data_IF_214492302931
#
_entry.id   IF_214492302931
#
_cell.length_a   1.000
_cell.length_b   1.000
_cell.length_c   1.000
_cell.angle_alpha   90.00
_cell.angle_beta   90.00
_cell.angle_gamma   90.00
#
_symmetry.space_group_name_H-M   'P 1'
#
loop_
_entity.id
_entity.type
_entity.pdbx_description
1 polymer ?
#
# COMPACT_ATOMS: atom_id res chain seq x y z
N UNK A 1 -17.94 5.22 49.92
CA UNK A 1 -17.16 5.22 48.38
C UNK A 1 -18.37 5.68 47.45
N UNK A 2 -18.21 6.34 46.36
CA UNK A 2 -19.36 7.11 45.44
C UNK A 2 -19.08 5.99 44.32
N UNK A 3 -20.42 5.23 44.25
CA UNK A 3 -20.51 4.59 42.82
C UNK A 3 -19.83 5.14 41.72
N UNK A 4 -19.51 6.32 41.51
CA UNK A 4 -18.92 6.72 40.30
C UNK A 4 -17.50 6.49 39.74
N UNK A 5 -16.60 5.02 40.87
CA UNK A 5 -15.47 5.24 40.68
C UNK A 5 -15.80 3.51 40.39
N UNK A 6 -16.87 2.72 40.76
CA UNK A 6 -17.13 1.29 40.11
C UNK A 6 -17.02 1.20 39.15
N UNK A 7 -18.09 2.24 37.83
CA UNK A 7 -18.56 2.21 36.63
C UNK A 7 -17.36 2.50 35.75
N UNK A 8 -16.43 3.66 36.13
CA UNK A 8 -15.37 3.82 35.43
C UNK A 8 -14.32 2.37 35.20
N UNK A 9 -14.23 1.54 36.12
CA UNK A 9 -13.64 0.15 35.87
C UNK A 9 -13.92 -1.19 35.18
N UNK A 10 -15.61 -0.91 35.46
CA UNK A 10 -15.97 -1.82 33.98
C UNK A 10 -16.62 -1.26 32.86
N UNK A 11 -15.99 0.35 32.69
CA UNK A 11 -16.34 0.21 31.01
C UNK A 11 -15.11 0.82 30.43
N UNK A 12 -13.76 0.95 31.23
CA UNK A 12 -12.60 1.37 30.62
C UNK A 12 -11.98 0.35 29.29
N UNK A 13 -12.74 0.16 28.27
CA UNK A 13 -12.29 0.08 27.66
C UNK A 13 -10.45 0.79 27.05
N UNK A 14 -9.80 0.60 28.53
CA UNK A 14 -8.29 0.98 28.26
C UNK A 14 -7.62 -0.01 27.30
N UNK A 15 -8.21 0.60 25.92
CA UNK A 15 -7.23 0.11 24.80
C UNK A 15 -5.54 1.01 25.24
N UNK A 16 -5.17 -0.03 25.98
CA UNK A 16 -3.52 0.64 26.49
C UNK A 16 -3.34 -0.05 24.99
N UNK A 17 -2.78 1.35 24.36
CA UNK A 17 -1.41 1.33 23.47
C UNK A 17 -0.59 0.17 23.69
N UNK A 18 -0.56 -0.74 22.64
CA UNK A 18 0.37 -1.97 23.23
C UNK A 18 2.01 -1.32 23.49
N UNK A 19 2.83 -2.36 24.46
CA UNK A 19 3.75 -1.33 25.02
C UNK A 19 4.79 -1.60 24.10
N UNK A 20 5.78 -0.54 23.57
CA UNK A 20 6.16 -0.35 22.29
C UNK A 20 7.95 -0.90 22.71
N UNK A 21 8.31 -1.83 22.00
CA UNK A 21 9.75 -2.75 22.02
C UNK A 21 10.80 -1.70 21.67
N UNK A 22 11.61 -1.40 22.64
CA UNK A 22 12.85 -1.36 21.97
C UNK A 22 14.26 -2.28 21.10
N UNK A 23 13.06 -2.75 20.10
CA UNK A 23 14.41 -3.57 19.28
C UNK A 23 14.64 -2.53 17.51
N UNK A 24 14.94 -2.74 17.24
CA UNK A 24 15.68 -2.26 15.71
C UNK A 24 14.93 -3.11 14.60
N UNK A 25 14.68 -2.81 13.58
CA UNK A 25 14.05 -3.31 12.10
C UNK A 25 15.22 -4.55 11.97
N UNK A 26 16.43 -4.52 11.90
CA UNK A 26 17.28 -4.77 11.66
C UNK A 26 17.33 -6.12 12.89
N UNK A 27 17.96 -5.84 14.06
CA UNK A 27 17.28 -7.51 15.09
C UNK A 27 16.05 -8.68 15.35
N UNK A 28 14.76 -7.56 15.14
CA UNK A 28 13.43 -8.02 13.93
C UNK A 28 14.06 -8.79 13.40
N UNK A 29 14.12 -9.09 12.18
CA UNK A 29 14.14 -9.26 10.62
C UNK A 29 15.17 -10.48 10.64
N UNK A 30 16.54 -10.62 11.65
CA UNK A 30 17.59 -10.86 11.63
C UNK A 30 17.18 -12.21 12.48
N UNK A 31 16.78 -12.19 13.38
CA UNK A 31 16.30 -13.48 14.49
C UNK A 31 15.25 -13.89 14.09
N UNK A 32 14.17 -13.22 14.05
CA UNK A 32 13.29 -14.39 13.74
C UNK A 32 12.26 -13.82 11.87
N UNK A 33 11.79 -15.05 11.49
CA UNK A 33 10.80 -14.55 10.29
C UNK A 33 9.49 -13.37 11.08
N UNK A 34 8.87 -12.81 9.91
CA UNK A 34 8.15 -11.79 9.88
C UNK A 34 6.98 -12.13 9.43
N UNK A 35 5.88 -12.42 9.84
CA UNK A 35 5.04 -13.74 9.28
C UNK A 35 3.70 -11.93 9.25
N UNK A 36 2.98 -12.86 7.76
CA UNK A 36 1.68 -11.57 7.31
C UNK A 36 0.85 -13.37 7.18
N UNK A 37 -0.14 -12.12 7.94
CA UNK A 37 -1.75 -13.00 7.70
C UNK A 37 -2.44 -12.06 7.15
N UNK A 38 -3.91 -12.89 6.07
CA UNK A 38 -4.66 -11.96 5.69
C UNK A 38 -5.59 -13.79 4.99
N UNK A 39 -6.59 -13.89 5.88
CA UNK A 39 -7.48 -14.64 5.41
C UNK A 39 -6.80 -16.22 5.33
N UNK A 40 -6.73 -16.84 4.56
CA UNK A 40 -6.17 -17.75 4.04
C UNK A 40 -4.58 -17.56 3.25
N UNK A 41 -4.71 -16.74 2.69
CA UNK A 41 -3.12 -16.33 2.28
C UNK A 41 -2.17 -15.54 3.41
N UNK A 42 -1.63 -16.42 4.33
CA UNK A 42 -0.29 -16.14 4.98
C UNK A 42 0.77 -16.64 4.63
N UNK A 43 1.92 -15.45 4.99
CA UNK A 43 3.34 -15.48 4.51
C UNK A 43 4.29 -15.30 5.46
N UNK A 44 5.80 -15.91 5.82
CA UNK A 44 6.49 -15.79 6.61
C UNK A 44 7.71 -15.49 5.86
N UNK A 45 8.55 -14.43 6.26
CA UNK A 45 9.60 -14.06 5.53
C UNK A 45 10.93 -13.74 6.45
N UNK A 46 12.32 -14.60 6.24
CA UNK A 46 13.28 -14.40 6.59
C UNK A 46 14.22 -14.15 6.04
N UNK A 47 14.99 -12.90 6.57
CA UNK A 47 16.39 -12.72 5.63
C UNK A 47 17.13 -13.91 6.18
N UNK A 48 18.04 -14.47 5.18
CA UNK A 48 19.18 -15.16 4.51
C UNK A 48 20.18 -14.90 4.35
N UNK A 49 21.54 -15.27 4.53
CA UNK A 49 22.67 -15.23 4.07
C UNK A 49 22.67 -15.67 2.55
N UNK A 50 22.93 -14.91 1.79
CA UNK A 50 23.51 -15.53 0.09
C UNK A 50 24.91 -15.99 0.12
N UNK A 51 24.80 -16.24 -1.33
CA UNK A 51 26.65 -16.81 -1.51
C UNK A 51 27.38 -15.84 -1.44
N UNK A 52 28.67 -16.34 -0.24
CA UNK A 52 29.55 -15.76 -0.50
C UNK A 52 30.24 -15.30 -1.74
N UNK A 53 30.50 -13.90 -1.52
CA UNK A 53 31.19 -13.44 -3.32
C UNK A 53 32.61 -13.82 -2.79
N UNK A 54 33.47 -13.42 -3.93
CA UNK A 54 35.07 -13.46 -3.81
C UNK A 54 35.61 -12.82 -3.20
N UNK A 55 35.22 -11.35 -3.15
CA UNK A 55 35.82 -10.34 -2.33
C UNK A 55 34.44 -9.50 -1.72
N UNK A 56 34.16 -9.23 -0.89
CA UNK A 56 33.11 -8.59 0.45
C UNK A 56 32.82 -9.60 1.61
N UNK A 57 31.41 -8.97 1.54
CA UNK A 57 30.40 -9.60 2.15
C UNK A 57 29.73 -10.57 1.96
N UNK A 58 28.62 -11.64 2.64
CA UNK A 58 27.11 -12.20 1.51
C UNK A 58 26.58 -11.23 1.90
N UNK A 59 25.64 -11.05 0.52
CA UNK A 59 24.33 -10.02 0.20
C UNK A 59 23.39 -10.60 1.73
N UNK A 60 22.50 -10.23 1.97
CA UNK A 60 21.66 -10.50 2.55
C UNK A 60 20.29 -10.54 1.89
N UNK A 61 19.40 -11.90 1.48
CA UNK A 61 18.81 -11.86 0.66
C UNK A 61 17.45 -12.19 1.72
N UNK A 62 16.07 -12.11 1.14
CA UNK A 62 14.72 -11.90 1.68
C UNK A 62 14.47 -13.78 1.46
N UNK A 63 13.85 -14.26 1.93
CA UNK A 63 13.26 -15.63 1.36
C UNK A 63 11.77 -15.94 1.90
N UNK A 64 11.04 -16.07 1.30
CA UNK A 64 9.18 -16.12 1.64
C UNK A 64 9.58 -17.80 2.11
N UNK A 65 9.32 -17.98 3.29
CA UNK A 65 9.63 -19.42 3.94
C UNK A 65 8.11 -19.75 3.75
N UNK A 66 6.78 -19.30 3.62
CA UNK A 66 5.64 -20.34 3.37
C UNK A 66 4.95 -18.46 2.55
N UNK A 67 3.97 -19.44 2.24
CA UNK A 67 2.80 -18.57 1.16
C UNK A 67 3.13 -17.89 0.12
N UNK A 68 2.65 -17.01 -0.15
CA UNK A 68 2.30 -16.03 -1.70
C UNK A 68 1.93 -14.98 -1.68
N UNK A 69 2.11 -14.23 -0.27
CA UNK A 69 1.38 -12.47 0.03
C UNK A 69 2.74 -11.88 0.66
N UNK A 70 2.35 -10.89 -0.84
CA UNK A 70 3.56 -9.90 -0.97
C UNK A 70 3.84 -9.12 0.39
N UNK A 71 5.13 -9.01 0.59
CA UNK A 71 5.44 -8.34 1.92
C UNK A 71 5.69 -6.62 1.63
N UNK A 72 5.38 -5.71 0.82
CA UNK A 72 4.81 -4.25 0.78
C UNK A 72 3.35 -4.33 -0.10
N UNK A 73 2.74 -5.17 -0.75
CA UNK A 73 1.30 -5.47 -0.96
C UNK A 73 0.69 -5.72 -0.44
N UNK A 74 0.76 -6.88 0.73
CA UNK A 74 -0.08 -6.90 1.73
C UNK A 74 -0.17 -5.72 3.02
N UNK A 75 0.88 -4.62 3.32
CA UNK A 75 0.53 -3.45 3.94
C UNK A 75 0.00 -2.22 3.25
N UNK A 76 0.45 -2.36 1.45
CA UNK A 76 0.11 -1.14 0.87
C UNK A 76 -0.53 -1.76 -0.44
N UNK A 77 -1.55 -0.87 -1.28
CA UNK A 77 -2.26 -1.25 -2.45
C UNK A 77 -1.26 -1.22 -3.42
N UNK A 78 0.33 -1.43 -3.01
CA UNK A 78 1.50 -0.85 -4.01
C UNK A 78 1.87 -2.46 -4.74
N UNK A 79 1.46 -2.75 -5.56
CA UNK A 79 1.64 -3.88 -6.72
C UNK A 79 2.72 -3.90 -7.34
N UNK A 80 2.93 -2.79 -7.86
CA UNK A 80 4.26 -2.59 -8.62
C UNK A 80 4.61 -1.01 -8.96
N UNK A 81 6.17 -0.85 -9.22
CA UNK A 81 6.60 0.06 -9.41
C UNK A 81 6.89 0.14 -10.95
N UNK A 82 6.06 1.03 -12.08
CA UNK A 82 7.05 1.32 -13.42
C UNK A 82 8.53 2.56 -13.15
N UNK A 83 8.94 1.44 -14.14
CA UNK A 83 10.43 2.13 -14.54
C UNK A 83 10.37 1.91 -15.95
N UNK A 84 11.69 2.61 -16.71
CA UNK A 84 11.99 2.79 -17.38
C UNK A 84 12.19 1.16 -18.51
N UNK A 85 12.49 0.68 -17.76
CA UNK A 85 12.70 -1.04 -18.63
C UNK A 85 11.01 -2.19 -18.45
N UNK A 86 10.32 -1.81 -17.14
CA UNK A 86 9.45 -2.80 -16.80
C UNK A 86 8.60 -2.79 -16.09
N UNK A 87 7.89 -2.80 -15.61
CA UNK A 87 7.07 -3.23 -14.16
C UNK A 87 7.39 -3.58 -13.27
N UNK A 88 8.15 -3.26 -12.15
CA UNK A 88 9.02 -4.28 -10.99
C UNK A 88 7.40 -4.74 -9.98
N UNK A 89 7.42 -6.14 -9.77
CA UNK A 89 6.61 -6.08 -8.58
C UNK A 89 7.55 -6.14 -7.32
N UNK A 90 6.67 -5.70 -6.01
CA UNK A 90 6.80 -5.40 -5.06
C UNK A 90 6.20 -6.38 -4.42
N UNK A 91 5.82 -7.52 -4.68
CA UNK A 91 5.32 -8.99 -4.17
C UNK A 91 6.64 -9.45 -3.52
N UNK A 92 8.17 -9.29 -4.25
CA UNK A 92 8.69 -10.64 -4.30
C UNK A 92 10.19 -9.50 -4.06
N UNK A 93 10.90 -9.30 -2.82
CA UNK A 93 12.29 -8.08 -2.65
C UNK A 93 13.21 -9.61 -2.67
N UNK A 94 14.24 -9.47 -3.62
CA UNK A 94 15.13 -10.26 -3.73
C UNK A 94 16.03 -10.40 -2.91
N UNK A 95 16.63 -9.06 -1.92
CA UNK A 95 17.40 -8.35 -0.77
C UNK A 95 17.07 -7.37 -0.11
N UNK A 96 17.63 -7.48 1.24
CA UNK A 96 17.57 -5.91 2.02
C UNK A 96 19.02 -5.32 2.85
N UNK A 97 19.22 -4.65 2.83
CA UNK A 97 20.49 -3.94 3.46
C UNK A 97 19.88 -2.70 4.90
N UNK A 98 20.83 -3.16 5.37
CA UNK A 98 20.22 -2.21 6.69
C UNK A 98 21.52 -0.75 7.00
N UNK A 99 20.99 0.06 6.93
CA UNK A 99 21.09 0.94 7.25
C UNK A 99 21.84 1.59 8.57
N UNK A 100 22.41 2.70 8.79
CA UNK A 100 22.79 3.19 10.77
C UNK A 100 21.88 3.40 10.85
N UNK A 101 20.49 4.01 10.61
CA UNK A 101 19.20 4.67 11.19
C UNK A 101 18.46 3.53 11.30
N UNK A 102 18.70 1.77 11.20
CA UNK A 102 18.21 1.03 11.50
C UNK A 102 17.01 0.53 10.28
N UNK A 103 16.61 1.56 9.60
CA UNK A 103 15.72 1.29 8.15
C UNK A 103 16.22 0.03 7.11
N UNK A 104 15.04 -1.35 7.03
CA UNK A 104 15.67 -1.92 6.13
C UNK A 104 15.22 -1.38 4.78
N UNK A 105 16.40 -1.46 3.93
CA UNK A 105 16.16 -1.03 2.28
C UNK A 105 15.87 -2.67 1.92
N UNK A 106 14.68 -2.48 1.16
CA UNK A 106 14.13 -3.57 0.51
C UNK A 106 14.54 -3.60 -1.10
N UNK A 107 15.16 -4.49 -1.80
CA UNK A 107 15.39 -4.56 -3.62
C UNK A 107 14.44 -4.92 -3.90
N UNK A 108 14.26 -4.83 -5.64
CA UNK A 108 13.61 -5.25 -5.82
C UNK A 108 14.24 -5.15 -7.36
N UNK A 109 13.54 -6.26 -7.94
CA UNK A 109 13.79 -6.53 -9.35
C UNK A 109 15.52 -6.97 -9.45
N UNK A 110 15.81 -7.76 -10.60
CA UNK A 110 17.36 -8.00 -10.84
C UNK A 110 18.12 -7.41 -11.52
N UNK A 111 17.64 -6.00 -11.68
CA UNK A 111 18.56 -4.78 -12.38
C UNK A 111 19.39 -4.19 -11.93
N UNK A 112 20.83 -3.50 -12.13
CA UNK A 112 21.72 -2.61 -12.03
C UNK A 112 21.44 -1.59 -11.18
N UNK A 113 19.94 -1.35 -11.08
CA UNK A 113 19.55 0.06 -10.26
C UNK A 113 18.21 -0.39 -9.98
N UNK A 114 18.07 -1.84 -8.82
CA UNK A 114 16.53 -2.28 -8.29
C UNK A 114 15.99 -1.06 -7.92
N UNK A 115 14.49 -0.73 -7.53
CA UNK A 115 13.76 -1.05 -6.96
C UNK A 115 13.88 -0.60 -5.66
N UNK A 116 14.12 0.47 -4.97
CA UNK A 116 14.51 0.21 -3.08
C UNK A 116 13.23 1.24 -2.38
N UNK A 117 13.00 0.07 -1.32
CA UNK A 117 11.95 0.92 -0.49
C UNK A 117 12.53 0.46 0.81
N UNK A 118 12.29 1.52 1.36
CA UNK A 118 12.43 1.58 3.07
C UNK A 118 11.24 0.62 3.55
N UNK A 119 11.68 0.29 4.57
CA UNK A 119 10.77 -0.38 5.43
C UNK A 119 11.34 0.03 7.03
N UNK A 120 10.58 0.49 7.99
CA UNK A 120 11.36 0.46 9.60
C UNK A 120 9.66 0.05 10.35
N UNK A 121 10.03 -1.40 11.02
CA UNK A 121 9.42 -2.51 12.22
C UNK A 121 9.26 -1.48 13.48
N UNK A 122 8.42 -1.28 13.91
CA UNK A 122 7.75 -0.80 15.51
C UNK A 122 7.33 -2.16 15.95
N UNK A 123 7.99 -2.92 16.58
CA UNK A 123 7.52 -4.04 17.73
C UNK A 123 6.65 -3.75 18.93
N UNK A 124 5.53 -4.59 19.43
CA UNK A 124 4.70 -3.67 20.39
C UNK A 124 4.46 -5.81 20.69
N UNK A 125 4.91 -5.65 22.16
CA UNK A 125 4.23 -6.88 23.06
C UNK A 125 2.94 -6.92 22.95
N UNK A 126 2.50 -8.33 22.75
CA UNK A 126 1.18 -8.51 22.46
C UNK A 126 0.71 -9.11 23.30
N UNK A 127 1.48 -10.22 24.23
CA UNK A 127 1.11 -11.16 25.13
C UNK A 127 -0.02 -10.80 25.83
N UNK A 128 -1.10 -11.42 26.24
CA UNK A 128 -2.26 -11.73 27.41
C UNK A 128 -3.42 -10.54 26.38
N UNK A 129 -2.75 -9.65 25.04
CA UNK A 129 -3.81 -9.26 24.26
C UNK A 129 -5.19 -10.07 23.45
N UNK A 130 -6.10 -9.63 22.87
CA UNK A 130 -6.98 -9.87 22.23
C UNK A 130 -6.51 -9.94 20.74
N UNK A 131 -6.56 -11.66 20.15
CA UNK A 131 -6.14 -11.70 19.51
C UNK A 131 -6.75 -10.82 18.40
N UNK A 132 -7.98 -10.67 18.28
CA UNK A 132 -9.05 -10.33 17.45
C UNK A 132 -8.41 -8.93 17.01
N UNK A 133 -8.21 -8.30 17.79
CA UNK A 133 -7.81 -6.43 17.83
C UNK A 133 -6.67 -6.02 16.91
N UNK A 134 -5.82 -7.23 16.58
CA UNK A 134 -4.67 -7.09 15.86
C UNK A 134 -4.52 -7.61 14.14
N UNK A 135 -6.03 -8.49 14.10
CA UNK A 135 -6.47 -9.41 12.82
C UNK A 135 -6.81 -7.65 11.78
N UNK A 136 -6.56 -7.38 10.80
CA UNK A 136 -6.88 -6.20 10.63
C UNK A 136 -5.98 -5.89 8.76
N UNK A 137 -7.16 -6.10 7.78
CA UNK A 137 -6.62 -5.95 6.63
C UNK A 137 -6.12 -4.58 6.79
N UNK A 138 -5.06 -4.60 5.27
CA UNK A 138 -4.39 -3.28 4.79
C UNK A 138 -5.13 -1.79 4.96
N UNK A 139 -6.60 -1.76 4.99
CA UNK A 139 -7.62 -0.71 5.16
C UNK A 139 -7.69 -0.38 7.03
N UNK A 140 -7.20 -1.63 7.35
CA UNK A 140 -7.71 -1.75 8.86
C UNK A 140 -8.76 -1.58 9.26
N UNK A 141 -9.55 -2.92 8.70
CA UNK A 141 -10.80 -3.21 8.70
C UNK A 141 -10.77 -5.08 9.08
N UNK A 142 -11.43 -5.36 10.53
CA UNK A 142 -11.01 -6.70 10.52
C UNK A 142 -10.98 -7.93 9.41
N UNK A 143 -10.39 -8.97 9.82
CA UNK A 143 -10.10 -10.07 8.78
C UNK A 143 -11.25 -11.14 9.24
N UNK A 144 -11.12 -11.87 8.14
CA UNK A 144 -12.49 -13.38 8.95
C UNK A 144 -12.32 -13.94 9.92
N UNK A 145 -10.58 -13.80 9.94
CA UNK A 145 -9.90 -14.63 11.17
C UNK A 145 -10.28 -14.19 12.42
N UNK A 146 -10.53 -12.39 12.17
CA UNK A 146 -11.01 -11.96 13.68
C UNK A 146 -12.29 -12.74 14.55
N UNK A 147 -13.18 -12.80 14.12
CA UNK A 147 -14.62 -13.59 14.08
C UNK A 147 -13.75 -14.88 14.42
N UNK A 148 -13.16 -15.68 13.52
CA UNK A 148 -13.09 -17.10 13.74
C UNK A 148 -11.61 -17.58 15.30
N UNK A 149 -11.14 -16.57 15.89
CA UNK A 149 -10.13 -16.77 16.78
C UNK A 149 -10.95 -15.89 17.93
N UNK A 150 -12.44 -15.83 18.16
CA UNK A 150 -12.91 -14.93 18.99
C UNK A 150 -12.60 -14.57 20.38
N UNK A 151 -12.75 -14.71 21.11
CA UNK A 151 -12.15 -13.86 22.44
C UNK A 151 -10.46 -14.84 23.17
N UNK A 152 -9.86 -15.63 21.99
CA UNK A 152 -8.44 -16.24 22.21
C UNK A 152 -7.88 -14.80 22.42
N UNK A 153 -6.44 -15.07 23.44
CA UNK A 153 -5.37 -14.20 23.19
C UNK A 153 -4.09 -14.45 22.88
N UNK A 154 -3.09 -13.27 22.78
CA UNK A 154 -1.67 -14.08 22.99
C UNK A 154 -1.39 -14.54 23.47
N UNK A 155 -0.73 -15.75 23.71
CA UNK A 155 0.16 -16.24 24.44
C UNK A 155 1.59 -15.58 24.90
N UNK A 156 2.48 -15.57 25.69
CA UNK A 156 3.38 -15.40 26.26
C UNK A 156 4.21 -15.32 25.53
N UNK A 157 5.46 -13.83 24.79
CA UNK A 157 6.28 -13.92 23.75
C UNK A 157 5.93 -13.51 22.65
N UNK A 158 4.15 -13.06 22.35
CA UNK A 158 3.89 -12.86 21.00
C UNK A 158 4.29 -11.24 20.87
N UNK A 159 4.68 -10.87 19.26
CA UNK A 159 4.90 -9.73 19.29
C UNK A 159 4.23 -9.72 17.71
N UNK A 160 3.68 -8.57 17.79
CA UNK A 160 3.29 -7.57 16.33
C UNK A 160 3.93 -6.27 16.19
N UNK A 161 4.72 -6.32 14.94
CA UNK A 161 4.80 -5.23 14.30
C UNK A 161 3.86 -4.35 13.71
N UNK A 162 4.18 -2.87 13.75
CA UNK A 162 3.67 -1.89 12.47
C UNK A 162 4.96 -1.39 11.60
N UNK A 163 4.53 -1.31 10.53
CA UNK A 163 5.44 -0.94 9.52
C UNK A 163 5.17 0.78 8.60
N UNK A 164 6.27 1.12 9.27
CA UNK A 164 6.59 2.27 7.86
C UNK A 164 7.42 2.24 7.00
N UNK A 165 6.43 2.64 5.62
CA UNK A 165 6.99 2.19 4.58
C UNK A 165 7.09 3.56 4.52
N UNK A 166 8.44 3.48 3.42
CA UNK A 166 9.16 4.48 3.06
C UNK A 166 9.47 4.85 1.06
N UNK A 167 8.93 5.27 0.61
CA UNK A 167 9.20 5.63 -1.23
C UNK A 167 10.90 6.43 -0.91
N UNK A 168 11.76 6.08 -1.78
CA UNK A 168 12.97 6.81 -1.64
C UNK A 168 13.10 7.06 -2.78
N UNK A 169 12.44 7.37 -3.82
CA UNK A 169 12.32 8.59 -4.89
C UNK A 169 11.15 9.10 -4.97
N UNK A 170 10.56 9.64 -6.03
CA UNK A 170 9.39 9.63 -6.95
C UNK A 170 9.33 8.83 -7.57
N UNK A 171 8.00 7.92 -6.64
CA UNK A 171 7.14 6.62 -7.31
C UNK A 171 6.60 6.47 -7.97
N UNK A 172 5.99 5.61 -9.53
CA UNK A 172 4.98 5.61 -10.12
C UNK A 172 4.18 4.37 -9.81
N UNK A 173 3.52 4.47 -8.87
CA UNK A 173 2.85 2.66 -8.01
C UNK A 173 1.80 2.28 -9.20
N UNK A 174 1.92 1.04 -9.46
CA UNK A 174 0.52 0.50 -10.21
C UNK A 174 -0.27 -0.29 -8.93
N UNK A 175 -1.17 -0.43 -8.64
CA UNK A 175 -1.68 -0.90 -7.96
C UNK A 175 -1.76 -2.62 -7.86
N UNK A 176 -2.27 -3.71 -6.79
CA UNK A 176 -2.05 -4.79 -6.73
C UNK A 176 -3.40 -5.13 -7.85
N UNK A 177 -4.68 -5.04 -7.93
CA UNK A 177 -5.43 -4.69 -8.74
C UNK A 177 -5.55 -4.15 -10.13
N UNK A 178 -4.82 -4.42 -11.14
CA UNK A 178 -4.58 -3.29 -12.32
C UNK A 178 -6.24 -3.17 -13.26
N UNK A 179 -6.42 -1.97 -13.42
CA UNK A 179 -7.23 -1.79 -14.59
C UNK A 179 -6.47 -0.93 -15.56
N UNK A 180 -7.45 -1.21 -17.03
CA UNK A 180 -6.68 -0.78 -18.19
C UNK A 180 -7.19 0.72 -18.76
N UNK A 181 -6.41 1.29 -19.11
CA UNK A 181 -7.06 2.58 -20.19
C UNK A 181 -6.97 2.48 -21.53
N UNK A 182 -6.52 1.57 -21.95
CA UNK A 182 -6.25 1.56 -23.52
C UNK A 182 -5.40 2.17 -23.55
N UNK A 183 -5.05 2.95 -23.22
CA UNK A 183 -4.39 4.03 -23.80
C UNK A 183 -2.43 3.62 -23.59
N UNK A 184 -2.24 3.30 -24.71
CA UNK A 184 -0.34 3.29 -24.85
C UNK A 184 0.63 4.91 -25.11
N UNK A 185 -0.06 6.23 -25.09
CA UNK A 185 0.51 7.35 -25.50
C UNK A 185 -0.38 8.36 -24.90
N UNK A 186 0.51 9.39 -24.26
CA UNK A 186 -0.33 10.60 -23.56
C UNK A 186 -1.79 11.31 -24.47
N UNK A 187 -1.36 11.23 -25.72
CA UNK A 187 -2.56 11.79 -26.13
C UNK A 187 -3.55 10.93 -26.58
N UNK A 188 -3.79 9.30 -26.84
CA UNK A 188 -4.12 8.91 -26.49
C UNK A 188 -5.09 8.39 -25.74
N UNK A 189 -4.47 8.64 -24.33
CA UNK A 189 -4.84 8.90 -22.77
C UNK A 189 -5.82 9.94 -22.84
N UNK A 190 -5.37 11.13 -23.02
CA UNK A 190 -6.33 12.54 -22.94
C UNK A 190 -7.55 12.60 -24.05
N UNK A 191 -7.40 11.44 -25.24
CA UNK A 191 -8.35 11.84 -25.82
C UNK A 191 -9.18 11.14 -25.73
N UNK A 192 -8.79 9.43 -25.38
CA UNK A 192 -10.13 8.74 -24.73
C UNK A 192 -10.76 8.63 -23.81
N UNK A 193 -10.15 9.90 -23.22
CA UNK A 193 -10.97 10.16 -22.16
C UNK A 193 -11.36 11.58 -21.75
N UNK A 194 -11.04 12.38 -22.63
CA UNK A 194 -12.28 13.50 -23.44
C UNK A 194 -13.37 13.49 -23.51
N UNK A 195 -13.72 12.54 -23.97
CA UNK A 195 -14.99 11.55 -24.76
C UNK A 195 -15.46 11.20 -23.65
N UNK A 196 -15.28 10.22 -22.89
CA UNK A 196 -15.70 9.07 -21.99
C UNK A 196 -15.32 9.32 -20.73
N UNK A 197 -16.04 9.36 -19.27
CA UNK A 197 -15.33 9.42 -18.41
C UNK A 197 -14.24 8.34 -17.87
N UNK A 198 -13.37 8.37 -17.74
CA UNK A 198 -12.50 8.07 -16.63
C UNK A 198 -13.50 7.13 -14.90
N UNK A 199 -14.23 6.16 -15.09
CA UNK A 199 -14.68 6.07 -13.80
C UNK A 199 -13.43 6.35 -12.65
N UNK A 200 -14.11 6.83 -11.34
CA UNK A 200 -13.69 7.56 -10.03
C UNK A 200 -14.14 6.04 -9.40
N UNK A 201 -13.49 5.50 -8.15
CA UNK A 201 -14.20 4.69 -7.46
C UNK A 201 -15.54 5.18 -6.90
N UNK A 202 -16.80 3.92 -7.13
CA UNK A 202 -17.86 4.59 -6.08
C UNK A 202 -17.41 3.92 -4.63
N UNK A 203 -18.21 5.37 -3.93
CA UNK A 203 -18.62 4.93 -2.64
C UNK A 203 -19.85 5.64 -2.16
N UNK A 204 -20.96 5.03 -1.07
CA UNK A 204 -22.03 5.29 -0.78
C UNK A 204 -22.28 6.82 -0.82
N UNK A 205 -23.68 6.54 -1.83
CA UNK A 205 -24.08 8.50 -2.16
C UNK A 205 -23.45 9.26 -3.19
N UNK A 206 -22.58 8.77 -3.66
CA UNK A 206 -21.83 9.39 -5.33
C UNK A 206 -21.32 8.07 -6.02
N UNK A 207 -21.09 8.80 -7.40
CA UNK A 207 -20.63 8.33 -8.80
C UNK A 207 -20.16 9.26 -9.24
N UNK A 208 -18.83 9.43 -9.65
CA UNK A 208 -18.20 10.60 -10.31
C UNK A 208 -17.40 9.63 -11.76
N UNK A 209 -16.84 10.34 -12.51
CA UNK A 209 -15.94 10.19 -13.75
C UNK A 209 -15.12 11.58 -14.03
N UNK A 210 -13.77 11.06 -14.05
CA UNK A 210 -13.28 12.60 -14.51
C UNK A 210 -13.24 12.66 -16.47
N UNK A 211 -13.23 13.68 -16.98
CA UNK A 211 -13.64 13.98 -17.94
C UNK A 211 -11.91 14.76 -18.38
N UNK A 212 -10.96 14.56 -19.07
CA UNK A 212 -9.85 15.85 -19.50
C UNK A 212 -10.63 16.61 -20.15
N UNK A 213 -10.06 18.13 -20.27
CA UNK A 213 -10.08 19.02 -21.33
C UNK A 213 -9.26 18.93 -22.31
N UNK A 214 -9.76 19.31 -23.72
CA UNK A 214 -9.06 19.24 -24.81
C UNK A 214 -7.44 19.92 -24.68
N UNK A 215 -6.67 19.00 -24.94
CA UNK A 215 -4.96 19.73 -24.46
C UNK A 215 -4.52 19.65 -25.72
N UNK A 216 -3.46 20.35 -26.07
CA UNK A 216 -2.45 19.89 -26.93
C UNK A 216 -1.52 18.62 -26.53
N UNK A 217 -1.47 17.60 -27.30
CA UNK A 217 -0.79 16.27 -27.43
C UNK A 217 0.59 16.71 -26.92
N UNK A 218 1.11 17.45 -26.78
CA UNK A 218 2.49 17.85 -26.21
C UNK A 218 2.72 18.40 -24.64
N UNK A 219 1.71 19.17 -24.18
CA UNK A 219 0.59 19.79 -23.24
C UNK A 219 1.26 18.98 -22.01
N UNK A 220 2.05 19.09 -21.02
CA UNK A 220 2.84 18.97 -19.75
C UNK A 220 1.79 19.13 -18.41
N UNK A 221 0.66 19.76 -18.85
CA UNK A 221 -0.41 20.04 -17.87
C UNK A 221 -1.37 20.48 -18.44
N UNK A 222 -2.43 20.48 -17.49
CA UNK A 222 -3.58 20.95 -18.16
C UNK A 222 -4.76 20.79 -16.86
N UNK A 223 -6.22 20.77 -17.71
CA UNK A 223 -7.18 20.24 -16.51
C UNK A 223 -8.29 19.32 -16.73
N UNK A 224 -8.90 19.23 -15.93
CA UNK A 224 -10.31 17.87 -16.14
C UNK A 224 -11.19 18.15 -14.91
N UNK A 225 -12.10 17.98 -15.83
CA UNK A 225 -13.65 18.04 -15.18
C UNK A 225 -14.27 16.75 -14.16
N UNK A 226 -14.49 16.70 -13.23
CA UNK A 226 -15.34 16.00 -12.55
C UNK A 226 -16.93 15.79 -12.90
N UNK A 227 -17.18 14.74 -13.09
CA UNK A 227 -18.93 14.91 -13.51
C UNK A 227 -19.84 13.65 -12.61
N UNK A 228 -20.56 13.90 -12.51
CA UNK A 228 -21.42 12.82 -11.93
C UNK A 228 -22.30 11.79 -13.10
N UNK A 229 -21.88 10.90 -12.92
CA UNK A 229 -21.98 9.59 -13.38
C UNK A 229 -23.37 8.50 -12.92
N UNK A 230 -23.59 8.02 -13.97
CA UNK A 230 -25.19 6.65 -13.54
C UNK A 230 -24.27 5.62 -12.75
N UNK A 231 -25.21 5.34 -11.05
CA UNK A 231 -24.49 4.40 -10.37
C UNK A 231 -24.67 3.48 -10.93
N UNK A 232 -25.67 3.05 -11.76
CA UNK A 232 -26.32 0.98 -11.69
C UNK A 232 -25.78 0.77 -13.29
N UNK A 233 -24.92 1.49 -13.67
CA UNK A 233 -24.30 1.23 -14.76
C UNK A 233 -22.91 0.50 -14.77
N UNK A 234 -22.62 -0.93 -15.58
CA UNK A 234 -21.72 -1.36 -15.96
C UNK A 234 -20.55 -0.30 -16.42
N UNK A 235 -20.59 0.48 -16.98
CA UNK A 235 -19.86 1.39 -17.59
C UNK A 235 -20.27 2.74 -17.00
N UNK A 236 -18.56 3.81 -17.01
CA UNK A 236 -19.57 5.45 -16.83
C UNK A 236 -19.91 5.73 -17.36
N UNK A 237 -21.15 6.10 -17.64
CA UNK A 237 -22.05 6.93 -18.50
C UNK A 237 -22.40 7.94 -17.52
N UNK A 238 -22.24 9.47 -18.10
CA UNK A 238 -22.56 10.89 -17.52
C UNK A 238 -24.05 10.83 -17.70
N UNK A 239 -24.30 11.40 -16.26
CA UNK A 239 -25.74 11.67 -15.85
C UNK A 239 -26.13 12.81 -17.13
N UNK A 240 -25.23 13.90 -17.37
CA UNK A 240 -25.76 14.64 -18.56
C UNK A 240 -25.86 16.11 -17.39
N UNK A 241 -25.39 15.83 -16.21
CA UNK A 241 -25.53 17.28 -15.11
C UNK A 241 -24.01 18.18 -15.46
N UNK A 242 -24.44 19.31 -14.80
CA UNK A 242 -23.18 20.08 -15.01
C UNK A 242 -21.53 19.17 -14.33
N UNK A 243 -20.25 19.25 -14.44
CA UNK A 243 -19.33 19.35 -14.26
C UNK A 243 -19.67 19.93 -12.34
N UNK A 244 -19.23 19.38 -11.12
CA UNK A 244 -19.28 19.60 -9.98
C UNK A 244 -18.17 19.99 -9.68
N UNK A 245 -16.49 19.94 -10.29
CA UNK A 245 -15.50 20.24 -9.66
C UNK A 245 -14.67 20.53 -11.00
N UNK A 246 -13.43 21.27 -11.19
CA UNK A 246 -12.56 21.13 -11.88
C UNK A 246 -11.19 20.81 -11.48
N UNK A 247 -10.13 19.96 -11.50
CA UNK A 247 -9.27 19.64 -11.26
C UNK A 247 -8.16 19.97 -12.09
N UNK A 248 -6.94 19.48 -11.94
CA UNK A 248 -5.25 19.76 -12.29
C UNK A 248 -4.75 18.46 -13.10
N UNK A 249 -4.22 18.43 -13.82
CA UNK A 249 -3.06 17.20 -14.29
C UNK A 249 -1.63 17.77 -14.94
N UNK A 250 -0.81 16.84 -13.93
CA UNK A 250 0.58 17.78 -14.93
C UNK A 250 1.25 16.21 -15.24
N UNK A 251 1.56 15.99 -16.03
CA UNK A 251 2.73 15.42 -16.31
C UNK A 251 4.47 15.83 -15.67
N UNK A 252 4.53 14.27 -14.99
CA UNK A 252 5.52 13.82 -13.80
C UNK A 252 6.64 13.13 -14.83
N UNK A 253 8.17 13.00 -14.79
CA UNK A 253 9.03 12.25 -14.83
C UNK A 253 10.29 12.27 -14.46
N UNK A 254 10.47 10.96 -13.83
CA UNK A 254 11.45 10.81 -12.94
C UNK A 254 12.78 10.44 -13.53
N UNK A 255 12.81 10.35 -14.60
CA UNK A 255 14.23 9.90 -15.63
C UNK A 255 14.25 8.13 -16.07
N UNK A 256 12.83 7.77 -15.38
CA UNK A 256 12.48 6.07 -15.26
C UNK A 256 11.27 6.11 -15.94
N UNK A 257 10.44 6.88 -15.53
CA UNK A 257 8.88 6.48 -15.65
C UNK A 257 8.39 7.91 -16.02
N UNK A 258 7.15 7.87 -16.71
CA UNK A 258 6.33 8.97 -16.58
C UNK A 258 4.98 8.98 -16.19
N UNK A 259 3.92 10.04 -15.43
CA UNK A 259 2.90 9.50 -15.69
C UNK A 259 2.00 10.93 -15.52
N UNK A 260 1.15 11.10 -15.43
CA UNK A 260 0.16 11.73 -15.40
C UNK A 260 -0.44 12.43 -13.88
N UNK A 261 -0.16 13.07 -13.15
CA UNK A 261 -0.41 12.91 -12.02
C UNK A 261 -1.73 14.28 -11.76
N UNK A 262 -2.32 13.64 -11.19
CA UNK A 262 -4.08 14.44 -11.33
C UNK A 262 -3.89 14.95 -9.76
N UNK A 263 -4.18 16.39 -9.39
CA UNK A 263 -4.45 16.87 -8.58
C UNK A 263 -5.99 17.53 -8.33
N UNK A 264 -6.61 16.57 -7.11
CA UNK A 264 -8.17 16.38 -7.41
C UNK A 264 -8.33 17.41 -6.77
N UNK A 265 -9.70 18.58 -7.37
CA UNK A 265 -10.48 19.07 -6.43
C UNK A 265 -11.24 18.62 -4.97
N UNK A 266 -11.07 19.75 -4.34
CA UNK A 266 -11.73 19.55 -2.90
C UNK A 266 -13.32 18.87 -2.74
N UNK A 267 -13.98 18.75 -3.70
CA UNK A 267 -14.81 18.26 -3.56
C UNK A 267 -15.18 16.71 -4.06
N UNK A 268 -13.92 16.48 -4.51
CA UNK A 268 -13.85 14.91 -4.20
C UNK A 268 -13.11 14.47 -3.20
N UNK A 269 -13.71 13.30 -2.76
CA UNK A 269 -12.69 12.66 -1.77
C UNK A 269 -11.70 11.65 -1.80
N UNK A 270 -10.64 11.87 -1.23
CA UNK A 270 -9.80 10.30 -1.25
C UNK A 270 -10.17 9.12 -1.59
N UNK A 271 -11.04 8.39 -0.70
CA UNK A 271 -11.78 7.56 -0.79
C UNK A 271 -12.45 7.64 -2.15
N UNK A 272 -13.15 8.16 -2.89
CA UNK A 272 -14.04 8.34 -4.45
C UNK A 272 -12.67 8.34 -5.61
N UNK A 273 -11.26 8.56 -5.31
CA UNK A 273 -10.80 8.49 -6.79
C UNK A 273 -9.49 7.57 -5.98
N UNK A 274 -9.68 6.74 -5.34
CA UNK A 274 -9.12 5.31 -4.75
C UNK A 274 -8.02 5.05 -3.76
N UNK A 275 -7.37 6.52 -3.12
CA UNK A 275 -6.70 7.24 -2.56
C UNK A 275 -7.35 6.08 -0.77
N UNK A 276 -6.47 5.59 -0.56
CA UNK A 276 -6.93 4.97 0.75
C UNK A 276 -6.36 6.09 2.13
N UNK A 277 -7.61 5.84 3.10
CA UNK A 277 -7.22 7.24 4.24
C UNK A 277 -5.57 7.29 4.99
N UNK A 278 -5.00 5.97 4.84
CA UNK A 278 -3.79 5.95 5.30
C UNK A 278 -2.60 6.43 4.18
N UNK A 279 -3.07 6.67 2.78
CA UNK A 279 -2.36 7.17 2.20
C UNK A 279 -2.69 8.52 1.62
N UNK A 280 -3.85 9.41 2.51
CA UNK A 280 -4.38 10.49 2.15
C UNK A 280 -3.29 11.48 2.05
N UNK A 281 -3.04 12.67 1.71
CA UNK A 281 -2.26 13.95 1.92
C UNK A 281 -0.83 13.37 1.64
N UNK A 282 -0.42 11.99 1.24
CA UNK A 282 1.06 11.39 1.24
C UNK A 282 0.75 10.98 -0.28
N UNK A 283 0.07 10.61 -1.18
CA UNK A 283 0.38 10.05 -2.07
C UNK A 283 -1.11 10.63 -3.60
N UNK A 284 -0.84 10.68 -4.66
CA UNK A 284 -1.95 11.48 -5.66
C UNK A 284 -2.23 10.28 -6.49
N UNK A 285 -3.25 10.54 -6.86
CA UNK A 285 -3.78 9.50 -8.42
C UNK A 285 -3.18 10.14 -9.44
N UNK A 286 -2.89 9.03 -10.25
CA UNK A 286 -1.96 9.09 -11.31
C UNK A 286 -1.98 8.24 -12.51
N UNK A 287 -2.12 8.56 -13.63
CA UNK A 287 -2.10 7.25 -15.19
C UNK A 287 -0.60 7.00 -15.06
N UNK A 288 -0.16 6.06 -15.10
CA UNK A 288 0.90 5.13 -15.25
C UNK A 288 1.54 4.49 -16.16
N UNK A 289 2.66 4.56 -17.16
CA UNK A 289 2.44 3.87 -18.35
C UNK A 289 4.38 3.85 -17.48
N UNK A 290 5.12 1.96 -17.55
CA UNK A 290 6.63 2.04 -17.73
C UNK A 290 6.97 2.84 -19.16
N UNK A 291 8.17 2.70 -19.06
CA UNK A 291 9.66 3.43 -20.02
C UNK A 291 9.06 2.99 -21.59
N UNK A 292 9.26 1.36 -21.19
CA UNK A 292 9.98 0.34 -22.32
C UNK A 292 8.38 -0.93 -21.65
N UNK A 293 8.46 -1.47 -22.43
CA UNK A 293 7.73 -2.70 -22.73
C UNK A 293 6.32 -2.44 -22.84
N UNK A 294 5.18 -2.57 -22.10
CA UNK A 294 3.81 -2.56 -21.48
C UNK A 294 3.70 -1.44 -21.34
N UNK A 295 3.48 -0.18 -22.28
CA UNK A 295 3.16 1.15 -22.12
C UNK A 295 1.97 1.41 -21.82
N UNK A 296 0.96 0.87 -21.88
CA UNK A 296 -0.17 1.39 -21.60
C UNK A 296 -0.59 1.77 -20.11
N UNK A 297 -1.12 2.97 -20.60
CA UNK A 297 -1.43 3.79 -18.93
C UNK A 297 -2.55 2.97 -18.35
N UNK A 298 -2.12 3.05 -16.93
CA UNK A 298 -2.97 1.98 -16.04
C UNK A 298 -3.33 3.25 -14.46
N UNK A 299 -4.62 3.52 -14.75
CA UNK A 299 -4.79 4.18 -13.26
C UNK A 299 -3.74 3.22 -11.58
N UNK A 300 -3.53 4.81 -11.09
CA UNK A 300 -2.04 4.40 -10.22
C UNK A 300 -2.20 5.07 -9.35
N UNK A 301 -0.89 5.27 -8.40
CA UNK A 301 -0.65 6.53 -7.58
C UNK A 301 0.74 6.84 -7.69
N UNK A 302 1.06 8.00 -7.45
CA UNK A 302 2.20 9.12 -7.47
C UNK A 302 2.86 9.14 -6.00
N UNK A 303 3.83 8.74 -5.32
CA UNK A 303 4.76 8.78 -4.09
C UNK A 303 5.64 9.95 -4.40
N UNK A 304 5.92 10.31 -3.92
CA UNK A 304 6.96 11.53 -4.00
C UNK A 304 7.89 10.85 -3.07
N UNK A 305 9.25 11.52 -3.31
CA UNK A 305 10.40 11.28 -2.47
C UNK A 305 10.26 11.65 -1.12
N UNK A 306 10.34 10.33 -0.15
CA UNK A 306 10.32 10.63 1.33
C UNK A 306 9.56 10.41 1.46
N UNK A 307 8.37 10.13 1.25
CA UNK A 307 7.26 9.81 1.65
C UNK A 307 7.15 9.03 2.62
N UNK A 308 6.36 8.40 3.82
CA UNK A 308 6.00 7.26 4.67
C UNK A 308 4.92 7.37 4.50
N UNK A 309 4.42 5.97 4.60
CA UNK A 309 3.12 5.46 5.23
C UNK A 309 3.22 4.25 6.32
N UNK A 310 2.76 4.74 7.00
CA UNK A 310 2.25 4.29 8.49
C UNK A 310 1.32 2.82 8.16
N UNK A 311 1.52 1.53 8.32
CA UNK A 311 0.28 0.43 8.00
C UNK A 311 -0.28 0.22 9.17
N UNK A 312 -2.14 0.27 8.25
CA UNK A 312 -3.03 -0.11 9.16
C UNK A 312 -3.30 -1.66 9.44
N UNK A 313 -2.38 -2.58 9.06
CA UNK A 313 -2.09 -4.08 9.17
C UNK A 313 -0.77 -4.04 10.31
N UNK A 314 -0.95 -5.59 11.06
CA UNK A 314 0.16 -5.77 11.84
C UNK A 314 0.80 -7.13 10.78
N UNK A 315 1.82 -6.99 11.29
CA UNK A 315 3.28 -8.16 11.18
C UNK A 315 3.09 -8.97 12.59
N UNK A 316 3.77 -10.25 12.51
CA UNK A 316 3.67 -10.87 13.63
C UNK A 316 5.21 -11.91 13.73
N UNK A 317 5.62 -11.88 14.87
CA UNK A 317 6.66 -12.88 15.03
C UNK A 317 6.16 -14.01 14.85
N UNK A 318 6.75 -15.64 15.32
CA UNK A 318 6.23 -16.63 14.42
C UNK A 318 5.20 -17.72 15.86
N UNK A 319 5.64 -16.73 17.24
CA UNK A 319 4.76 -17.21 18.62
C UNK A 319 3.14 -17.11 18.28
N UNK A 320 3.23 -15.28 17.63
CA UNK A 320 1.81 -14.84 17.31
C UNK A 320 1.34 -15.31 16.20
N UNK A 321 2.03 -15.86 15.24
CA UNK A 321 1.35 -15.75 14.22
C UNK A 321 1.20 -17.15 14.39
N UNK A 322 1.92 -18.34 15.17
CA UNK A 322 1.22 -20.16 15.03
C UNK A 322 -0.01 -19.85 16.08
N UNK A 323 -0.15 -18.84 17.13
CA UNK A 323 -1.11 -18.86 17.88
C UNK A 323 -2.24 -18.67 17.09
N UNK A 324 -2.07 -17.45 16.30
CA UNK A 324 -3.24 -17.14 15.57
C UNK A 324 -3.99 -18.31 14.51
N UNK A 325 -3.01 -18.65 13.81
CA UNK A 325 -3.05 -20.08 13.02
C UNK A 325 -3.30 -21.36 13.57
N UNK A 326 -3.54 -21.27 14.82
CA UNK A 326 -4.04 -22.70 15.22
C UNK A 326 -5.46 -22.31 16.16
N UNK A 327 -5.61 -21.01 16.73
CA UNK A 327 -6.94 -20.29 17.11
C UNK A 327 -8.00 -20.25 15.88
N UNK A 328 -8.05 -19.82 14.47
CA UNK A 328 -8.43 -20.21 13.06
C UNK A 328 -8.89 -20.96 12.59
N UNK A 329 -8.42 -22.33 13.26
CA UNK A 329 -9.21 -23.46 12.71
C UNK A 329 -10.28 -23.87 13.00
#
# INVERSE_FOLDING_TARGET
MSQAGFLDNLFSSSTKEPVALSTTTQEIMKNHPVWVIDGKDTSAWSVVEGKKPRRGAAPLLLKQDRGDLGLIPAQTDAGYIATKTEKISLSYPTSVVFEKNGTALLKFGASKSPVQIGIKLRAFDVSGLKMSEFLKNRKGEPLAEAEKVGNEVFPAGSIAYKADTTFLNDEMVIPVNQNFTSASTSDELLKNFSSIPFCLKRVSGHAYGIMFDKADPKAVSGTFRVTPVKRETMFCTPTGEAPVATGKWNVVNNGRSHAFVLTMPKEVTPAEYGIEEQESGVSKMAFVAPGKGDKIFRPGKFFAKGTTLESRRFFFNTTAAEAILKAAK
#
